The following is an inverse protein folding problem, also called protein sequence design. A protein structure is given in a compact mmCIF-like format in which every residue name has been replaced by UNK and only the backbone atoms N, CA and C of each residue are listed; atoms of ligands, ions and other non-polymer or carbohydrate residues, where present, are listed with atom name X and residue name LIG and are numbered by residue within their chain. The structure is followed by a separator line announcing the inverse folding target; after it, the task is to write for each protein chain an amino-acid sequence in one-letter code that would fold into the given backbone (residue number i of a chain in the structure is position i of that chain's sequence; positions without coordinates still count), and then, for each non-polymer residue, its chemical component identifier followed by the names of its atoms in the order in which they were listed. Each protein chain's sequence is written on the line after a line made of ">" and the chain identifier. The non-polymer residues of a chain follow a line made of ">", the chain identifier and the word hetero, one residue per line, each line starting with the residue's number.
data_IF_778593590457
#
_entry.id   IF_778593590457
#
_cell.length_a   1.000
_cell.length_b   1.000
_cell.length_c   1.000
_cell.angle_alpha   90.00
_cell.angle_beta   90.00
_cell.angle_gamma   90.00
#
_symmetry.space_group_name_H-M   'P 1'
#
loop_
_entity.id
_entity.type
_entity.pdbx_description
1 polymer ?
#
# COMPACT_ATOMS: atom_id res chain seq x y z
N UNK A 1 8.90 1.18 11.80
CA UNK A 1 9.23 2.52 12.79
C UNK A 1 7.91 3.68 12.09
N UNK A 2 8.27 4.27 10.99
CA UNK A 2 7.07 4.90 10.83
C UNK A 2 5.53 4.82 11.56
N UNK A 3 5.21 3.80 11.21
CA UNK A 3 3.37 3.07 11.17
C UNK A 3 3.37 3.63 12.87
N UNK A 4 4.28 2.60 13.12
CA UNK A 4 4.25 2.41 15.02
C UNK A 4 4.05 3.97 15.80
N UNK A 5 5.22 4.97 15.10
CA UNK A 5 5.10 6.08 15.47
C UNK A 5 3.95 7.02 15.07
N UNK A 6 3.11 6.76 14.11
CA UNK A 6 1.47 7.45 13.97
C UNK A 6 0.39 6.53 15.21
N UNK A 7 1.07 5.22 14.84
CA UNK A 7 -0.17 4.40 16.00
C UNK A 7 0.01 5.31 17.74
N UNK A 8 1.37 5.53 18.25
CA UNK A 8 1.61 6.40 19.10
C UNK A 8 1.21 7.70 19.61
N UNK A 9 1.21 8.35 18.32
CA UNK A 9 0.77 9.78 17.61
C UNK A 9 -0.75 9.72 18.22
N UNK A 10 -1.33 8.99 17.55
CA UNK A 10 -3.21 8.82 17.31
C UNK A 10 -3.65 8.43 18.85
N UNK A 11 -2.65 7.57 19.64
CA UNK A 11 -3.10 7.14 21.10
C UNK A 11 -2.89 8.05 21.86
N UNK A 12 -1.63 8.97 21.65
CA UNK A 12 -1.30 9.92 23.21
C UNK A 12 -2.22 11.11 22.70
N UNK A 13 -2.89 11.24 21.56
CA UNK A 13 -4.04 12.63 21.32
C UNK A 13 -5.34 12.12 21.51
N UNK A 14 -5.71 11.02 22.50
CA UNK A 14 -6.91 10.54 23.37
C UNK A 14 -7.00 11.45 24.48
N UNK A 15 -5.59 12.17 25.00
CA UNK A 15 -5.73 13.31 25.90
C UNK A 15 -6.12 14.38 25.64
N UNK A 16 -6.72 14.59 24.79
CA UNK A 16 -7.64 15.63 24.28
C UNK A 16 -9.04 15.83 24.75
N UNK A 17 -9.59 17.07 25.29
CA UNK A 17 -10.94 16.79 25.93
C UNK A 17 -11.90 16.75 24.86
N UNK A 18 -11.50 17.20 23.50
CA UNK A 18 -12.88 17.57 22.49
C UNK A 18 -13.17 15.82 22.21
N UNK A 19 -14.75 15.51 22.45
CA UNK A 19 -15.25 14.89 22.00
C UNK A 19 -15.11 14.10 21.09
N UNK A 20 -14.97 14.34 19.82
CA UNK A 20 -15.36 14.30 18.64
C UNK A 20 -13.57 13.62 18.25
N UNK A 21 -13.01 14.18 18.96
CA UNK A 21 -11.30 13.28 18.56
C UNK A 21 -11.04 12.20 19.21
N UNK A 22 -12.14 11.97 20.35
CA UNK A 22 -12.14 10.64 21.16
C UNK A 22 -12.62 9.77 19.93
N UNK A 23 -13.81 10.05 19.55
CA UNK A 23 -14.49 8.94 18.42
C UNK A 23 -13.52 8.79 17.51
N UNK A 24 -13.30 9.78 16.41
CA UNK A 24 -12.25 10.03 15.56
C UNK A 24 -10.94 9.02 15.68
N UNK A 25 -10.62 9.32 16.47
CA UNK A 25 -9.01 9.00 16.80
C UNK A 25 -9.20 7.41 16.38
N UNK A 26 -9.66 6.21 17.43
CA UNK A 26 -9.86 4.99 17.57
C UNK A 26 -10.32 4.54 16.19
N UNK A 27 -11.11 5.11 15.16
CA UNK A 27 -11.44 4.77 13.69
C UNK A 27 -10.16 5.17 12.75
N UNK A 28 -9.74 5.99 12.98
CA UNK A 28 -8.56 6.53 11.98
C UNK A 28 -7.22 5.60 12.50
N UNK A 29 -7.31 4.96 13.50
CA UNK A 29 -6.07 3.31 14.35
C UNK A 29 -6.77 2.49 13.40
N UNK A 30 -8.09 2.03 13.50
CA UNK A 30 -8.39 0.72 12.74
C UNK A 30 -8.64 0.40 11.37
N UNK A 31 -8.67 2.29 10.82
CA UNK A 31 -8.34 1.90 9.22
C UNK A 31 -7.35 2.26 9.15
N UNK A 32 -6.32 2.79 9.74
CA UNK A 32 -4.72 2.53 9.45
C UNK A 32 -4.37 1.27 9.97
N UNK A 33 -4.80 0.15 10.59
CA UNK A 33 -4.51 -1.06 10.92
C UNK A 33 -4.70 -2.06 10.00
N UNK A 34 -6.23 -1.83 9.46
CA UNK A 34 -6.95 -2.25 8.14
C UNK A 34 -5.80 -1.88 6.60
N UNK A 35 -5.04 -1.09 6.65
CA UNK A 35 -4.39 -0.97 5.57
C UNK A 35 -2.94 -1.59 5.76
N UNK A 36 -2.68 -1.41 7.00
CA UNK A 36 -1.48 -2.35 7.25
C UNK A 36 -1.53 -3.67 6.65
N UNK A 37 -2.36 -4.06 7.44
CA UNK A 37 -3.02 -5.84 7.02
C UNK A 37 -3.06 -6.29 5.39
N UNK A 38 -3.66 -4.77 5.00
CA UNK A 38 -3.63 -5.35 3.20
C UNK A 38 -2.07 -5.24 2.68
N UNK A 39 -1.32 -3.98 2.94
CA UNK A 39 -0.08 -3.88 2.71
C UNK A 39 0.79 -5.52 2.65
N UNK A 40 0.56 -6.09 3.89
CA UNK A 40 1.04 -6.99 4.52
C UNK A 40 0.54 -8.79 3.44
N UNK A 41 -0.77 -8.93 3.18
CA UNK A 41 -1.49 -9.57 2.41
C UNK A 41 -0.75 -9.11 0.77
N UNK A 42 -0.56 -7.97 0.84
CA UNK A 42 -0.12 -7.49 -0.77
C UNK A 42 0.77 -7.71 -1.20
N UNK A 43 2.13 -7.61 0.05
CA UNK A 43 3.70 -8.06 -0.26
C UNK A 43 3.67 -9.79 -0.30
N UNK A 44 2.76 -10.68 1.03
CA UNK A 44 3.10 -11.83 0.69
C UNK A 44 2.26 -12.64 -0.65
N UNK A 45 1.36 -11.73 -1.16
CA UNK A 45 0.90 -12.27 -2.38
C UNK A 45 1.60 -12.26 -3.49
N UNK A 46 2.67 -11.29 -3.74
CA UNK A 46 3.98 -10.15 -4.34
C UNK A 46 4.47 -11.45 -4.43
N UNK A 47 5.36 -11.75 -3.13
CA UNK A 47 6.22 -12.39 -3.02
C UNK A 47 6.16 -13.72 -3.43
N UNK A 48 5.03 -14.79 -2.58
CA UNK A 48 4.56 -15.78 -3.11
C UNK A 48 4.09 -16.69 -4.50
N UNK A 49 3.80 -15.55 -5.21
CA UNK A 49 3.72 -15.80 -6.43
C UNK A 49 4.89 -15.64 -7.48
N UNK A 50 5.82 -14.60 -7.61
CA UNK A 50 6.52 -13.91 -8.24
C UNK A 50 7.74 -15.15 -7.92
N UNK A 51 8.38 -15.59 -6.59
CA UNK A 51 9.33 -16.76 -6.50
C UNK A 51 8.85 -18.18 -5.57
N UNK A 52 7.65 -18.01 -5.46
CA UNK A 52 7.74 -19.38 -5.01
C UNK A 52 7.00 -20.11 -5.77
N UNK A 53 6.47 -19.55 -6.86
CA UNK A 53 5.52 -20.10 -7.95
C UNK A 53 5.98 -21.20 -8.81
N UNK A 54 5.83 -21.60 -9.24
CA UNK A 54 5.99 -22.62 -10.70
C UNK A 54 6.00 -21.60 -12.00
N UNK A 55 7.02 -22.27 -12.46
CA UNK A 55 6.81 -20.75 -14.39
C UNK A 55 5.59 -21.38 -14.81
N UNK A 56 5.05 -20.53 -15.55
CA UNK A 56 3.55 -20.93 -16.20
C UNK A 56 3.70 -20.56 -17.67
N UNK A 57 4.89 -19.39 -17.97
CA UNK A 57 5.36 -19.21 -19.22
C UNK A 57 6.91 -19.88 -19.32
N UNK A 58 7.27 -19.58 -20.93
CA UNK A 58 8.34 -19.86 -21.60
C UNK A 58 9.26 -18.73 -21.38
N UNK A 59 8.98 -17.85 -21.43
CA UNK A 59 9.71 -16.48 -20.84
C UNK A 59 10.26 -16.59 -18.98
N UNK A 60 8.80 -17.08 -17.82
CA UNK A 60 9.36 -16.99 -16.79
C UNK A 60 10.50 -18.73 -16.47
N UNK A 61 10.03 -19.53 -17.19
CA UNK A 61 11.33 -20.66 -17.11
C UNK A 61 12.38 -19.58 -17.52
N UNK A 62 12.88 -19.30 -18.41
CA UNK A 62 14.37 -18.98 -18.96
C UNK A 62 14.54 -17.08 -18.24
N UNK A 63 13.88 -16.81 -17.29
CA UNK A 63 14.41 -15.93 -16.56
C UNK A 63 15.48 -15.95 -16.09
N UNK A 64 16.44 -14.94 -16.28
CA UNK A 64 18.27 -14.74 -15.24
C UNK A 64 17.91 -13.44 -14.74
N UNK A 65 18.96 -13.74 -13.90
CA UNK A 65 19.25 -12.39 -12.88
C UNK A 65 19.75 -11.74 -13.38
N UNK A 66 19.16 -10.32 -13.14
CA UNK A 66 19.70 -9.09 -13.59
C UNK A 66 20.89 -9.16 -13.47
N UNK A 67 21.29 -7.72 -14.50
CA UNK A 67 23.33 -7.34 -14.17
C UNK A 67 23.63 -6.68 -12.88
N UNK A 68 24.53 -6.99 -12.53
CA UNK A 68 25.44 -6.40 -11.22
C UNK A 68 24.90 -5.00 -10.98
N UNK A 69 24.77 -4.21 -12.06
CA UNK A 69 24.40 -2.56 -11.36
C UNK A 69 23.25 -2.37 -10.97
N UNK A 70 22.22 -3.24 -11.54
CA UNK A 70 20.87 -3.30 -10.87
C UNK A 70 21.13 -3.59 -9.28
N UNK A 71 21.22 -4.88 -9.74
CA UNK A 71 21.51 -5.37 -7.88
C UNK A 71 21.88 -4.08 -6.80
N UNK A 72 23.36 -3.68 -7.39
CA UNK A 72 24.05 -2.99 -6.10
C UNK A 72 23.50 -1.33 -6.28
N UNK A 73 22.00 -1.20 -7.57
CA UNK A 73 21.07 0.04 -7.07
C UNK A 73 19.96 -0.36 -5.96
N UNK A 74 19.36 -2.05 -6.36
CA UNK A 74 18.17 -2.44 -5.30
C UNK A 74 19.09 -2.17 -3.71
N UNK A 75 20.19 -2.76 -3.93
CA UNK A 75 21.08 -3.40 -2.34
C UNK A 75 21.48 -1.65 -1.80
N UNK A 76 21.71 -0.57 -2.53
CA UNK A 76 21.93 0.99 -1.83
C UNK A 76 20.67 0.93 -1.08
N UNK A 77 19.18 0.75 -1.89
CA UNK A 77 17.66 1.20 -1.83
C UNK A 77 17.74 0.18 -0.16
N UNK A 78 17.86 -0.79 -0.15
CA UNK A 78 17.42 -1.79 1.10
C UNK A 78 18.16 -1.21 1.66
N UNK A 79 19.26 -1.30 1.85
CA UNK A 79 20.43 -1.08 3.02
C UNK A 79 20.30 0.77 3.54
N UNK A 80 19.79 1.59 2.52
CA UNK A 80 19.03 2.63 3.36
C UNK A 80 18.28 2.55 4.04
N UNK A 81 16.81 1.64 3.37
CA UNK A 81 15.57 1.26 4.06
C UNK A 81 16.18 0.77 5.60
N UNK A 82 16.67 -0.15 5.34
CA UNK A 82 17.24 -0.71 6.53
C UNK A 82 17.73 0.08 8.03
N UNK A 83 18.96 1.30 7.19
CA UNK A 83 19.70 2.04 8.11
C UNK A 83 18.75 2.68 8.88
N UNK A 84 17.53 3.70 7.99
CA UNK A 84 16.69 4.41 8.61
C UNK A 84 15.82 4.35 9.34
N UNK A 85 15.45 2.93 9.07
CA UNK A 85 14.33 2.44 10.58
C UNK A 85 15.42 1.72 11.72
N UNK A 86 16.35 1.44 11.66
CA UNK A 86 17.04 0.87 12.86
C UNK A 86 17.78 2.01 13.42
N UNK A 87 18.25 3.50 12.84
CA UNK A 87 19.31 4.37 13.36
C UNK A 87 18.41 5.83 13.58
N UNK A 88 16.94 5.61 14.76
CA UNK A 88 16.52 6.25 15.04
C UNK A 88 17.62 7.79 15.28
N UNK A 89 18.77 7.31 16.06
CA UNK A 89 19.48 8.36 16.68
C UNK A 89 20.39 9.22 15.85
N UNK A 90 20.14 8.65 14.36
CA UNK A 90 20.42 9.17 13.14
C UNK A 90 19.90 10.39 12.75
N UNK A 91 18.29 9.32 12.22
CA UNK A 91 16.76 10.24 11.78
C UNK A 91 16.45 11.29 12.38
N UNK A 92 16.36 10.97 13.70
CA UNK A 92 15.46 11.85 14.23
C UNK A 92 16.11 13.00 14.46
N UNK A 93 17.33 13.56 15.26
CA UNK A 93 17.84 15.05 15.00
C UNK A 93 18.23 15.04 13.48
N UNK A 94 18.72 14.84 12.89
CA UNK A 94 18.72 15.01 10.95
C UNK A 94 17.12 16.16 10.64
N UNK A 95 16.08 15.10 10.90
CA UNK A 95 14.85 15.59 10.58
C UNK A 95 14.88 17.11 12.15
N UNK A 96 14.74 17.19 13.21
CA UNK A 96 14.82 17.87 13.85
C UNK A 96 15.52 19.17 13.29
N UNK A 97 17.18 19.61 12.83
CA UNK A 97 17.37 20.36 12.14
C UNK A 97 16.46 21.09 11.29
N UNK A 98 15.57 20.52 10.83
CA UNK A 98 14.84 20.82 9.45
C UNK A 98 13.78 21.71 9.88
N UNK A 99 12.93 20.29 10.77
CA UNK A 99 11.77 20.58 11.57
C UNK A 99 11.70 21.93 12.71
N UNK A 100 12.68 21.77 14.07
CA UNK A 100 12.42 22.97 14.83
C UNK A 100 12.23 24.42 14.59
N UNK A 101 13.41 24.73 13.46
CA UNK A 101 13.36 26.10 12.98
C UNK A 101 11.38 26.70 13.21
N UNK A 102 10.84 25.67 11.89
CA UNK A 102 9.75 25.93 11.56
C UNK A 102 8.50 25.76 12.22
N UNK A 103 8.85 24.67 13.23
CA UNK A 103 7.75 24.13 14.67
C UNK A 103 7.76 25.04 15.95
N UNK A 104 9.19 25.39 16.31
CA UNK A 104 9.41 26.08 17.79
C UNK A 104 9.88 25.12 18.45
N UNK A 105 9.53 23.45 18.38
CA UNK A 105 10.04 22.37 19.52
C UNK A 105 10.93 21.51 18.73
N UNK A 106 11.68 21.59 19.69
CA UNK A 106 12.62 20.00 19.20
C UNK A 106 11.83 18.82 19.27
N UNK A 107 11.98 17.69 18.70
CA UNK A 107 11.67 16.37 18.26
C UNK A 107 12.68 15.83 19.12
N UNK A 108 13.82 16.19 18.96
CA UNK A 108 14.70 14.87 19.57
C UNK A 108 14.57 15.02 21.24
N UNK A 109 14.89 15.91 22.16
CA UNK A 109 14.14 16.02 23.41
C UNK A 109 13.08 15.18 24.07
N UNK A 110 11.75 15.09 22.55
CA UNK A 110 10.70 14.74 23.31
C UNK A 110 10.15 13.06 22.88
N UNK A 111 10.98 12.33 21.68
CA UNK A 111 11.01 11.27 21.28
C UNK A 111 12.05 10.07 21.25
N UNK A 112 13.37 10.59 21.23
CA UNK A 112 14.42 10.08 22.11
C UNK A 112 14.48 9.87 23.36
N UNK A 113 14.36 8.61 24.16
CA UNK A 113 15.30 8.48 25.04
C UNK A 113 16.62 7.36 25.13
N UNK A 114 16.94 7.50 26.35
CA UNK A 114 17.87 6.54 26.64
C UNK A 114 18.89 6.57 25.41
N UNK A 115 19.65 8.04 25.49
CA UNK A 115 20.71 8.09 24.83
C UNK A 115 20.84 8.27 23.10
N UNK A 116 19.22 8.44 22.78
CA UNK A 116 19.05 8.02 21.54
C UNK A 116 18.78 6.92 20.98
N UNK A 117 18.99 5.70 21.69
CA UNK A 117 19.23 3.98 21.24
C UNK A 117 17.57 3.75 21.58
N UNK A 118 16.53 4.42 22.06
CA UNK A 118 15.16 4.41 22.45
C UNK A 118 14.38 5.17 21.96
N UNK A 119 13.02 5.03 21.37
CA UNK A 119 11.96 5.86 21.14
C UNK A 119 11.12 5.90 21.75
N UNK A 120 10.49 6.83 22.48
CA UNK A 120 9.82 7.04 23.67
C UNK A 120 8.86 8.52 23.51
N UNK A 121 8.03 8.04 22.65
CA UNK A 121 7.11 9.64 22.07
C UNK A 121 6.06 9.39 23.53
N UNK A 122 6.87 11.07 24.25
CA UNK A 122 5.78 11.65 25.52
C UNK A 122 6.74 10.88 26.75
N UNK A 123 5.93 9.30 27.05
CA UNK A 123 6.86 9.09 28.28
C UNK A 123 7.09 7.66 28.05
N UNK A 124 8.61 7.52 29.08
CA UNK A 124 9.11 6.27 28.71
C UNK A 124 8.50 5.09 29.69
N UNK A 125 7.14 5.54 30.26
CA UNK A 125 6.54 4.42 31.05
C UNK A 125 5.44 3.78 29.83
N UNK A 126 4.87 5.02 29.22
CA UNK A 126 3.74 4.41 28.75
C UNK A 126 3.64 3.65 27.66
N UNK A 127 5.06 3.92 26.31
CA UNK A 127 5.91 3.10 25.44
C UNK A 127 6.80 3.33 25.14
N UNK A 128 8.25 2.37 24.91
CA UNK A 128 9.42 2.69 24.64
C UNK A 128 10.11 1.27 23.82
N UNK A 129 10.35 2.15 22.46
CA UNK A 129 11.26 0.63 21.79
C UNK A 129 12.43 1.06 21.34
N UNK A 130 13.52 0.35 21.48
CA UNK A 130 14.91 0.58 20.95
C UNK A 130 14.92 -0.04 19.90
N UNK A 131 14.53 0.53 18.13
CA UNK A 131 14.83 -0.32 17.37
C UNK A 131 15.97 -1.06 16.79
N UNK A 132 17.08 -0.70 17.25
CA UNK A 132 18.38 -1.65 17.10
C UNK A 132 18.82 -2.94 18.19
N UNK A 133 17.82 -2.63 19.13
CA UNK A 133 17.95 -3.85 20.22
C UNK A 133 16.67 -4.61 19.45
N UNK A 134 15.60 -4.50 19.36
CA UNK A 134 14.57 -5.43 18.66
C UNK A 134 14.80 -5.85 17.63
N UNK A 135 15.38 -5.34 16.60
CA UNK A 135 16.28 -6.22 15.51
C UNK A 135 17.11 -6.71 15.99
N UNK A 136 18.56 -6.56 16.79
CA UNK A 136 19.32 -7.51 17.28
C UNK A 136 18.36 -8.80 18.11
N UNK A 137 17.14 -8.69 18.66
CA UNK A 137 16.54 -9.38 19.28
C UNK A 137 15.97 -10.82 18.02
N UNK A 138 15.83 -9.83 17.13
CA UNK A 138 15.06 -10.40 16.31
C UNK A 138 16.08 -11.57 15.36
N UNK A 139 17.46 -10.96 15.17
CA UNK A 139 18.12 -11.79 14.65
C UNK A 139 18.76 -12.90 15.25
N UNK A 140 18.90 -12.63 16.65
CA UNK A 140 19.65 -13.81 17.99
C UNK A 140 18.29 -14.49 18.13
N UNK A 141 17.49 -14.64 18.20
CA UNK A 141 16.30 -15.07 18.29
C UNK A 141 16.23 -15.91 16.96
N UNK A 142 16.20 -15.51 15.23
CA UNK A 142 16.43 -16.43 14.60
C UNK A 142 17.62 -17.20 14.23
N UNK A 143 18.62 -16.90 14.61
CA UNK A 143 20.14 -17.70 14.70
C UNK A 143 20.01 -18.53 15.37
N UNK A 144 19.12 -18.46 16.65
CA UNK A 144 18.87 -19.40 17.99
C UNK A 144 18.05 -20.11 16.94
N UNK A 145 17.30 -20.30 16.47
CA UNK A 145 15.96 -21.09 16.08
C UNK A 145 16.87 -22.31 15.01
N UNK A 146 17.56 -21.48 14.47
CA UNK A 146 18.44 -22.06 12.91
C UNK A 146 19.65 -23.11 13.47
N UNK A 147 20.56 -22.29 14.72
CA UNK A 147 21.24 -23.35 15.74
C UNK A 147 19.95 -24.32 16.36
N UNK A 148 19.17 -24.16 17.12
CA UNK A 148 18.44 -25.23 17.69
C UNK A 148 18.18 -26.12 16.57
N UNK A 149 17.55 -26.03 15.31
CA UNK A 149 17.01 -26.37 14.48
C UNK A 149 18.23 -27.22 13.72
N UNK A 150 20.00 -26.89 13.40
CA UNK A 150 20.81 -27.51 13.01
C UNK A 150 20.86 -28.75 14.02
N UNK A 151 20.72 -28.50 15.48
CA UNK A 151 21.95 -29.52 16.44
C UNK A 151 20.74 -30.68 17.06
N UNK A 152 19.43 -30.08 16.33
CA UNK A 152 18.33 -31.61 16.58
C UNK A 152 17.75 -31.61 15.39
N UNK A 153 17.90 -30.96 14.09
CA UNK A 153 17.34 -31.62 12.78
C UNK A 153 18.37 -32.74 12.22
N UNK A 154 19.79 -32.84 12.50
CA UNK A 154 20.20 -33.81 12.03
C UNK A 154 21.21 -33.09 10.72
N UNK A 155 22.04 -34.01 9.95
CA UNK A 155 22.07 -33.66 8.65
C UNK A 155 21.00 -33.60 7.72
N UNK A 156 20.55 -32.46 7.56
CA UNK A 156 19.46 -32.34 6.06
C UNK A 156 20.32 -32.29 5.21
N UNK A 157 20.02 -33.62 5.03
CA UNK A 157 19.70 -34.70 3.37
C UNK A 157 18.59 -33.60 2.57
N UNK A 158 19.18 -33.20 1.92
CA UNK A 158 18.35 -32.13 0.81
C UNK A 158 17.64 -33.17 -0.05
N UNK A 159 16.90 -33.76 0.09
CA UNK A 159 16.22 -34.55 -1.23
C UNK A 159 15.15 -34.02 -1.70
N UNK A 160 15.50 -33.38 -3.20
CA UNK A 160 14.59 -32.51 -3.85
C UNK A 160 13.54 -33.55 -4.71
N UNK A 161 12.22 -34.16 -3.95
CA UNK A 161 10.81 -34.67 -4.60
C UNK A 161 9.69 -33.80 -4.92
N UNK A 162 9.47 -35.14 -5.60
CA UNK A 162 7.76 -33.75 -5.73
C UNK A 162 7.11 -33.35 -4.82
N UNK A 163 6.21 -31.96 -4.36
CA UNK A 163 5.48 -31.83 -3.45
C UNK A 163 4.36 -32.88 -3.42
N UNK A 164 3.74 -32.85 -2.23
CA UNK A 164 2.46 -33.49 -2.25
C UNK A 164 1.35 -33.26 -3.07
N UNK A 165 1.19 -33.96 -4.28
CA UNK A 165 -0.28 -33.50 -4.85
C UNK A 165 -1.25 -34.76 -4.50
N UNK A 166 -1.32 -35.05 -3.32
CA UNK A 166 -2.59 -36.23 -3.28
C UNK A 166 -2.57 -37.40 -4.33
N UNK A 167 -1.50 -37.60 -4.92
CA UNK A 167 -1.36 -38.85 -5.73
C UNK A 167 -1.33 -37.95 -7.08
N UNK A 168 -1.48 -36.77 -7.66
CA UNK A 168 -1.42 -36.09 -8.87
C UNK A 168 -0.07 -35.76 -9.05
N UNK A 169 0.42 -35.44 -10.42
CA UNK A 169 1.18 -34.96 -10.86
C UNK A 169 0.98 -33.13 -10.82
N UNK A 170 1.74 -32.54 -10.41
CA UNK A 170 1.21 -31.40 -9.80
C UNK A 170 1.63 -30.07 -11.25
N UNK A 171 0.70 -29.92 -11.87
CA UNK A 171 1.14 -28.95 -13.30
C UNK A 171 1.22 -27.47 -12.86
N UNK A 172 1.84 -26.79 -13.56
CA UNK A 172 1.86 -24.96 -13.37
C UNK A 172 0.27 -24.14 -13.38
N UNK A 173 -0.53 -24.68 -13.86
CA UNK A 173 -1.73 -24.60 -14.27
C UNK A 173 -2.85 -24.65 -13.07
N UNK A 174 -2.04 -25.86 -11.87
CA UNK A 174 -3.27 -26.22 -10.85
C UNK A 174 -2.64 -25.46 -9.75
N UNK A 175 -1.96 -24.04 -10.36
CA UNK A 175 -1.39 -23.95 -8.46
C UNK A 175 -2.28 -22.43 -8.63
N UNK A 176 -2.24 -21.76 -7.59
CA UNK A 176 -3.24 -20.62 -6.83
C UNK A 176 -2.81 -19.59 -7.93
N UNK A 177 -3.68 -18.40 -8.64
CA UNK A 177 -3.24 -17.15 -9.38
C UNK A 177 -3.42 -16.58 -8.75
N UNK A 178 -2.54 -15.20 -8.84
CA UNK A 178 -2.89 -13.70 -8.25
C UNK A 178 -4.26 -13.46 -8.37
N UNK A 179 -4.97 -13.67 -9.06
CA UNK A 179 -6.74 -13.63 -8.66
C UNK A 179 -7.26 -14.27 -7.39
N UNK A 180 -7.11 -15.94 -7.90
CA UNK A 180 -7.38 -16.42 -6.47
C UNK A 180 -7.04 -16.37 -5.29
N UNK A 181 -5.60 -15.66 -4.57
CA UNK A 181 -5.06 -15.75 -3.17
C UNK A 181 -5.97 -14.53 -2.80
N UNK A 182 -6.40 -13.39 -3.38
CA UNK A 182 -7.25 -12.16 -3.24
C UNK A 182 -8.81 -12.26 -3.30
N UNK A 183 -9.28 -13.89 -3.59
CA UNK A 183 -10.75 -13.98 -3.51
C UNK A 183 -11.36 -13.99 -2.59
N UNK A 184 -10.91 -14.18 -1.05
CA UNK A 184 -11.74 -14.28 0.22
C UNK A 184 -11.51 -13.06 0.87
N UNK A 185 -10.37 -11.74 0.28
CA UNK A 185 -10.69 -10.61 0.49
C UNK A 185 -11.80 -10.18 -0.25
N UNK A 186 -12.03 -10.34 -1.80
CA UNK A 186 -12.50 -9.22 -2.20
C UNK A 186 -13.95 -10.05 -2.35
N UNK A 187 -14.33 -10.91 -1.62
CA UNK A 187 -15.53 -11.41 -1.10
C UNK A 187 -16.36 -10.89 0.03
N UNK A 188 -15.29 -10.75 1.54
CA UNK A 188 -15.50 -9.87 1.98
C UNK A 188 -15.95 -8.17 1.92
N UNK A 189 -15.10 -7.65 1.09
CA UNK A 189 -15.22 -6.40 0.68
C UNK A 189 -16.04 -6.43 -0.99
N UNK A 190 -17.02 -7.18 -0.97
CA UNK A 190 -17.87 -7.58 -1.98
C UNK A 190 -18.62 -6.20 -2.52
N UNK A 191 -19.78 -5.07 -1.44
CA UNK A 191 -20.12 -4.43 -1.21
C UNK A 191 -19.56 -3.04 -1.70
N UNK A 192 -18.14 -2.95 -1.55
CA UNK A 192 -17.10 -2.17 -1.71
C UNK A 192 -17.14 -1.88 -3.12
N UNK A 193 -16.00 -3.30 -4.03
CA UNK A 193 -15.69 -3.16 -4.77
C UNK A 193 -16.37 -3.88 -6.18
N UNK A 194 -17.99 -3.97 -5.60
CA UNK A 194 -18.82 -4.69 -6.57
C UNK A 194 -18.25 -5.78 -8.03
N UNK A 195 -17.37 -7.00 -7.00
CA UNK A 195 -16.93 -7.59 -8.06
C UNK A 195 -17.66 -8.73 -9.41
N UNK A 196 -18.08 -8.08 -10.26
CA UNK A 196 -18.35 -9.11 -11.37
C UNK A 196 -18.19 -10.16 -12.12
N UNK A 197 -18.52 -11.12 -11.82
CA UNK A 197 -18.02 -12.61 -11.80
C UNK A 197 -18.49 -12.84 -13.72
N UNK A 198 -17.84 -13.10 -14.52
CA UNK A 198 -18.64 -13.38 -15.80
C UNK A 198 -18.09 -14.90 -16.02
N UNK A 199 -18.82 -16.09 -15.91
CA UNK A 199 -18.26 -17.48 -15.84
C UNK A 199 -18.77 -17.85 -17.42
N UNK A 200 -18.25 -17.70 -18.53
CA UNK A 200 -18.12 -18.61 -19.93
C UNK A 200 -18.24 -20.06 -19.77
N UNK A 201 -19.39 -20.90 -19.54
CA UNK A 201 -18.98 -22.16 -19.62
C UNK A 201 -19.03 -22.85 -21.45
N UNK A 202 -18.36 -23.22 -21.76
CA UNK A 202 -18.35 -24.26 -22.64
C UNK A 202 -18.41 -25.57 -22.70
N UNK A 203 -19.45 -25.69 -22.68
CA UNK A 203 -19.69 -27.22 -22.65
C UNK A 203 -19.64 -28.10 -23.99
N UNK A 204 -18.93 -29.33 -23.91
CA UNK A 204 -18.86 -30.40 -25.06
C UNK A 204 -20.31 -30.69 -26.27
N UNK A 205 -20.22 -30.20 -27.46
CA UNK A 205 -21.21 -30.66 -28.11
C UNK A 205 -22.16 -32.07 -27.90
N UNK A 206 -21.07 -32.95 -27.77
CA UNK A 206 -21.63 -33.95 -27.33
C UNK A 206 -22.59 -34.88 -25.86
N UNK A 207 -22.44 -33.00 -25.36
CA UNK A 207 -23.05 -33.42 -23.98
C UNK A 207 -23.25 -32.08 -23.01
N UNK A 208 -24.08 -32.14 -22.89
CA UNK A 208 -24.47 -30.97 -22.05
C UNK A 208 -23.83 -30.84 -20.91
N UNK A 209 -24.04 -31.91 -20.08
CA UNK A 209 -23.18 -32.27 -18.31
C UNK A 209 -21.72 -32.15 -18.48
N UNK A 210 -20.74 -32.43 -19.54
CA UNK A 210 -19.48 -32.17 -19.68
C UNK A 210 -19.13 -30.87 -20.48
N UNK A 211 -18.91 -30.18 -18.92
CA UNK A 211 -17.54 -28.85 -19.65
C UNK A 211 -16.42 -28.80 -19.86
N UNK A 212 -16.41 -28.62 -21.03
CA UNK A 212 -15.08 -28.87 -22.16
C UNK A 212 -14.28 -27.41 -21.49
N UNK A 213 -14.34 -26.72 -21.41
CA UNK A 213 -13.65 -25.33 -21.15
C UNK A 213 -14.11 -24.55 -19.97
N UNK A 214 -13.80 -23.68 -18.98
CA UNK A 214 -14.39 -22.66 -18.06
C UNK A 214 -13.84 -21.41 -18.35
N UNK A 215 -14.22 -20.24 -19.12
CA UNK A 215 -13.58 -19.19 -18.98
C UNK A 215 -13.88 -18.44 -18.35
N UNK A 216 -12.97 -18.01 -16.89
CA UNK A 216 -13.88 -16.84 -15.80
C UNK A 216 -12.87 -15.65 -16.42
N UNK A 217 -13.76 -14.63 -16.45
CA UNK A 217 -13.33 -13.04 -16.59
C UNK A 217 -13.56 -12.31 -15.86
N UNK A 218 -12.80 -11.99 -15.42
CA UNK A 218 -13.28 -11.00 -13.60
C UNK A 218 -12.67 -9.51 -13.81
N UNK A 219 -13.47 -8.67 -14.03
CA UNK A 219 -14.13 -7.31 -14.32
C UNK A 219 -14.24 -6.85 -12.73
N UNK A 220 -13.19 -5.70 -12.64
CA UNK A 220 -13.55 -4.49 -11.29
C UNK A 220 -13.91 -3.24 -11.90
N UNK A 221 -15.26 -2.70 -11.62
CA UNK A 221 -15.74 -1.79 -12.01
C UNK A 221 -14.87 -0.51 -11.55
N UNK A 222 -14.65 0.03 -12.01
CA UNK A 222 -13.62 1.40 -11.19
C UNK A 222 -14.93 2.21 -10.66
N UNK A 223 -15.87 2.15 -9.23
CA UNK A 223 -16.19 2.71 -9.09
C UNK A 223 -16.06 4.17 -9.27
N UNK A 224 -14.98 4.86 -8.25
CA UNK A 224 -14.58 6.19 -8.40
C UNK A 224 -14.92 6.81 -9.60
N UNK A 225 -14.20 6.01 -11.16
CA UNK A 225 -13.84 6.68 -12.23
C UNK A 225 -15.51 6.77 -12.71
N UNK A 226 -16.22 6.07 -12.48
CA UNK A 226 -17.70 6.41 -13.15
C UNK A 226 -18.63 6.79 -12.36
N UNK A 227 -18.56 6.87 -10.79
CA UNK A 227 -19.36 7.71 -10.44
C UNK A 227 -18.35 8.88 -9.64
N UNK A 228 -17.67 9.45 -9.54
CA UNK A 228 -17.37 10.55 -9.22
C UNK A 228 -15.98 11.58 -10.40
N UNK A 229 -15.16 10.28 -11.33
CA UNK A 229 -14.53 11.46 -12.25
C UNK A 229 -14.94 11.61 -13.30
N UNK A 230 -16.07 11.17 -13.86
CA UNK A 230 -16.72 11.01 -15.30
C UNK A 230 -17.55 11.80 -14.86
N UNK A 231 -18.69 11.81 -13.90
CA UNK A 231 -19.79 12.91 -13.76
C UNK A 231 -19.03 14.39 -13.56
N UNK A 232 -17.66 14.57 -12.99
CA UNK A 232 -16.99 15.63 -12.74
C UNK A 232 -16.44 15.95 -14.25
N UNK A 233 -15.98 15.51 -14.73
CA UNK A 233 -15.02 15.64 -16.33
C UNK A 233 -16.42 16.22 -16.84
N UNK A 234 -17.38 15.64 -17.11
CA UNK A 234 -18.83 15.94 -17.90
C UNK A 234 -18.76 16.90 -17.39
N UNK A 235 -19.22 17.89 -16.33
CA UNK A 235 -19.79 18.67 -15.44
C UNK A 235 -18.39 19.90 -16.22
N UNK A 236 -17.50 19.63 -16.13
CA UNK A 236 -16.32 20.49 -16.84
C UNK A 236 -16.38 20.77 -18.08
N UNK A 237 -16.30 19.46 -19.17
CA UNK A 237 -16.67 20.02 -20.25
C UNK A 237 -17.87 20.91 -20.96
N UNK A 238 -18.99 20.58 -20.08
CA UNK A 238 -20.34 21.15 -20.05
C UNK A 238 -20.19 22.61 -19.87
N UNK A 239 -19.26 23.44 -18.59
CA UNK A 239 -18.78 24.14 -18.54
C UNK A 239 -17.78 25.09 -19.66
N UNK A 240 -16.94 24.24 -20.04
CA UNK A 240 -16.28 24.67 -20.71
C UNK A 240 -16.88 24.94 -22.14
N UNK A 241 -17.88 23.95 -22.77
CA UNK A 241 -18.38 24.21 -23.75
C UNK A 241 -19.81 25.63 -24.15
N UNK A 242 -20.10 25.49 -22.66
CA UNK A 242 -21.16 27.26 -22.50
C UNK A 242 -19.77 28.33 -22.55
N UNK A 243 -18.81 28.13 -22.17
CA UNK A 243 -18.01 29.33 -22.03
C UNK A 243 -17.69 29.50 -23.34
N UNK A 244 -17.08 28.53 -24.36
CA UNK A 244 -16.95 28.77 -25.76
C UNK A 244 -18.16 29.26 -26.42
N UNK A 245 -19.33 29.53 -26.11
CA UNK A 245 -20.41 30.27 -26.77
C UNK A 245 -20.20 31.30 -26.33
N UNK A 246 -20.11 32.12 -25.18
CA UNK A 246 -19.22 33.60 -25.20
C UNK A 246 -18.40 33.92 -25.87
N UNK A 247 -17.50 33.00 -26.67
CA UNK A 247 -16.48 33.59 -27.26
C UNK A 247 -17.22 33.38 -29.12
N UNK A 248 -18.50 34.06 -29.25
CA UNK A 248 -18.92 34.28 -30.42
C UNK A 248 -18.28 34.80 -31.40
N UNK A 249 -17.11 35.82 -30.91
CA UNK A 249 -16.55 36.31 -32.77
C UNK A 249 -17.17 37.44 -32.63
N UNK A 250 -18.47 38.26 -32.10
CA UNK A 250 -18.82 39.01 -32.49
C UNK A 250 -18.40 40.43 -31.43
N UNK A 251 -17.79 41.52 -31.95
CA UNK A 251 -17.15 42.44 -31.34
C UNK A 251 -18.17 43.09 -30.56
N UNK A 252 -18.76 43.18 -30.46
CA UNK A 252 -20.38 43.93 -29.74
C UNK A 252 -20.67 43.69 -28.67
N UNK A 253 -20.60 42.27 -28.20
CA UNK A 253 -20.24 41.41 -27.03
C UNK A 253 -19.40 41.44 -26.24
N UNK A 254 -18.07 41.90 -27.29
CA UNK A 254 -17.03 42.00 -26.78
C UNK A 254 -16.76 43.29 -25.56
N UNK A 255 -17.30 43.89 -26.60
CA UNK A 255 -17.25 45.54 -26.01
C UNK A 255 -18.39 45.60 -25.03
N UNK A 256 -19.14 44.33 -24.83
CA UNK A 256 -20.56 44.89 -23.63
C UNK A 256 -19.64 44.56 -22.70
N UNK A 257 -19.10 43.35 -22.37
CA UNK A 257 -17.94 42.40 -21.19
C UNK A 257 -16.93 43.65 -21.22
N UNK A 258 -16.22 44.46 -21.11
CA UNK A 258 -15.13 45.25 -21.19
C UNK A 258 -16.30 46.91 -20.66
N UNK A 259 -17.39 47.11 -20.95
CA UNK A 259 -18.26 48.14 -20.18
C UNK A 259 -18.86 47.40 -19.17
N UNK A 260 -19.26 46.10 -19.00
CA UNK A 260 -19.71 45.76 -17.88
C UNK A 260 -18.36 45.84 -16.26
N UNK A 261 -17.22 45.00 -17.53
CA UNK A 261 -16.22 44.46 -15.78
C UNK A 261 -15.86 46.12 -15.51
N UNK A 262 -15.60 47.23 -16.25
CA UNK A 262 -15.40 48.64 -16.01
C UNK A 262 -16.04 49.05 -14.66
N UNK A 263 -17.58 48.86 -15.16
CA UNK A 263 -18.61 49.78 -14.15
C UNK A 263 -18.68 48.73 -12.64
N UNK A 264 -18.30 47.38 -13.03
CA UNK A 264 -18.57 46.78 -11.43
C UNK A 264 -16.67 46.97 -10.97
N UNK A 265 -15.51 46.97 -11.49
CA UNK A 265 -14.58 47.77 -10.89
C UNK A 265 -14.49 48.83 -10.24
N UNK A 266 -15.26 50.02 -11.02
CA UNK A 266 -15.54 51.10 -10.23
C UNK A 266 -16.40 50.80 -9.25
N UNK A 267 -17.46 50.41 -9.56
CA UNK A 267 -18.28 50.08 -8.16
C UNK A 267 -17.69 49.75 -6.65
N UNK A 268 -16.27 48.82 -7.42
CA UNK A 268 -15.78 48.08 -6.22
C UNK A 268 -14.68 48.91 -5.98
N UNK A 269 -13.90 49.97 -6.64
CA UNK A 269 -13.00 50.49 -6.15
C UNK A 269 -13.21 52.20 -5.69
N UNK A 270 -14.75 52.11 -5.61
CA UNK A 270 -15.45 53.43 -4.84
C UNK A 270 -15.62 52.87 -3.48
#
# INVERSE_FOLDING_TARGET
>A
MSEWLVFQTLFLSFQLPALFLKLMLPIAAALLALTGVLALACFAKAFGISFLALPRSAHARHAEEVPVAMRIGMGILALLCVGLGLAPMIVVPLLDRITAPLTGVSITDKVLALDGWAVAPGDVQFSSISPPMLAAMLILGGLLGLLLAFLFGGRLMTRSYKTWGCGINLSPRMEYTATGFVQPIKRVFSTIYQPTIKLETEFLQKSRYFAKQRKFEFHIEPVFEKYLYDPVIHIFMRIADRLRILQAGSLHLYLAYIFVTLVILLLFAV
#
